data_IF_000938338925
#
_entry.id   IF_000938338925
#
_cell.length_a   1.000
_cell.length_b   1.000
_cell.length_c   1.000
_cell.angle_alpha   90.00
_cell.angle_beta   90.00
_cell.angle_gamma   90.00
#
_symmetry.space_group_name_H-M   'P 1'
#
loop_
_entity.id
_entity.type
_entity.pdbx_description
1 polymer ?
#
# COMPACT_ATOMS: atom_id res chain seq x y z
N UNK A 1 -6.18 1.73 8.78
CA UNK A 1 -6.28 1.75 7.36
C UNK A 1 -7.98 1.32 7.53
N UNK A 2 -7.64 -0.23 7.61
CA UNK A 2 -8.59 -0.98 7.69
C UNK A 2 -10.04 -0.81 8.03
N UNK A 3 -9.91 -0.01 9.34
CA UNK A 3 -10.86 0.16 10.35
C UNK A 3 -11.43 1.57 9.72
N UNK A 4 -10.78 2.67 8.66
CA UNK A 4 -11.21 3.92 8.46
C UNK A 4 -11.77 3.15 7.13
N UNK A 5 -11.57 2.64 6.39
CA UNK A 5 -11.89 2.29 5.27
C UNK A 5 -13.40 1.43 5.39
N UNK A 6 -13.75 0.77 6.29
CA UNK A 6 -15.07 0.01 6.91
C UNK A 6 -15.79 1.21 7.41
N UNK A 7 -15.66 2.32 8.16
CA UNK A 7 -16.40 3.28 8.93
C UNK A 7 -16.62 4.77 8.07
N UNK A 8 -16.12 5.16 7.10
CA UNK A 8 -16.15 6.03 6.42
C UNK A 8 -15.64 5.78 4.75
N UNK A 9 -15.74 4.42 4.35
CA UNK A 9 -16.61 4.06 2.62
C UNK A 9 -17.75 4.64 2.50
N UNK A 10 -18.85 4.32 3.20
CA UNK A 10 -20.25 5.01 2.79
C UNK A 10 -19.95 6.03 2.75
N UNK A 11 -19.53 6.67 3.07
CA UNK A 11 -19.14 8.40 3.03
C UNK A 11 -18.90 8.82 2.07
N UNK A 12 -18.13 7.91 1.14
CA UNK A 12 -16.96 8.29 -0.03
C UNK A 12 -15.43 8.40 0.21
N UNK A 13 -14.85 8.05 1.56
CA UNK A 13 -13.84 7.78 1.47
C UNK A 13 -13.46 6.44 0.87
N UNK A 14 -12.19 6.79 0.14
CA UNK A 14 -11.40 5.51 -0.65
C UNK A 14 -9.77 5.70 -0.29
N UNK A 15 -9.72 4.55 0.22
CA UNK A 15 -8.05 4.08 0.94
C UNK A 15 -7.17 3.63 -0.38
N UNK A 16 -6.21 4.27 -0.74
CA UNK A 16 -5.45 3.55 -1.97
C UNK A 16 -3.99 3.75 -1.29
N UNK A 17 -3.61 2.68 -1.52
CA UNK A 17 -2.17 2.13 -0.85
C UNK A 17 -1.12 2.12 -2.12
N UNK A 18 0.45 2.24 -1.78
CA UNK A 18 1.33 1.86 -2.98
C UNK A 18 2.27 1.79 -2.28
N UNK A 19 2.58 0.38 -2.51
CA UNK A 19 3.70 -0.14 -1.84
C UNK A 19 5.07 0.52 -2.20
N UNK A 20 6.14 0.88 -1.52
CA UNK A 20 7.73 1.48 -1.76
C UNK A 20 8.74 1.15 -1.47
N UNK A 21 9.50 0.88 -1.51
CA UNK A 21 10.88 0.39 -1.15
C UNK A 21 12.49 1.19 -1.12
N UNK A 22 11.78 2.49 -1.19
CA UNK A 22 12.68 3.67 -0.96
C UNK A 22 12.73 4.11 0.22
N UNK A 23 12.17 3.76 1.57
CA UNK A 23 12.41 4.01 2.71
C UNK A 23 12.91 2.99 3.70
N UNK A 24 14.11 2.73 3.93
CA UNK A 24 14.66 1.55 4.79
C UNK A 24 14.66 0.16 4.16
N UNK A 25 14.13 0.10 2.79
CA UNK A 25 14.44 -1.12 2.52
C UNK A 25 13.03 -2.06 2.94
N UNK A 26 12.36 -1.50 3.18
CA UNK A 26 10.59 -2.14 4.19
C UNK A 26 10.24 -2.78 3.35
N UNK A 27 10.30 -2.59 2.29
CA UNK A 27 9.47 -3.54 1.05
C UNK A 27 10.07 -3.94 -0.05
N UNK A 28 10.67 -5.09 0.77
CA UNK A 28 11.96 -5.94 -0.21
C UNK A 28 11.01 -6.93 -1.01
N UNK A 29 10.22 -7.68 -0.72
CA UNK A 29 9.38 -8.63 -1.49
C UNK A 29 8.55 -7.98 -2.83
N UNK A 30 8.44 -8.62 -4.01
CA UNK A 30 7.37 -8.55 -5.50
C UNK A 30 6.58 -8.18 -4.88
N UNK A 31 5.70 -7.88 -6.20
CA UNK A 31 4.11 -7.22 -5.80
C UNK A 31 3.52 -8.76 -5.31
N UNK A 32 3.59 -10.42 -6.35
CA UNK A 32 3.26 -11.26 -5.72
C UNK A 32 2.97 -11.62 -3.93
N UNK A 33 4.57 -10.90 -3.27
CA UNK A 33 4.80 -11.29 -2.47
C UNK A 33 4.27 -10.51 -1.47
N UNK A 34 3.76 -9.07 -1.61
CA UNK A 34 3.59 -8.24 -0.70
C UNK A 34 2.25 -8.60 0.17
N UNK A 35 0.78 -9.13 -0.53
CA UNK A 35 -0.61 -9.15 -0.11
C UNK A 35 -0.10 -10.84 1.30
N UNK A 36 0.82 -12.07 0.75
CA UNK A 36 1.31 -12.98 1.82
C UNK A 36 1.99 -12.25 2.74
N UNK A 37 2.59 -11.78 2.66
CA UNK A 37 3.55 -10.93 3.75
C UNK A 37 2.72 -10.47 4.74
N UNK A 38 1.85 -9.43 4.40
CA UNK A 38 0.69 -8.81 5.30
C UNK A 38 -0.41 -9.61 6.02
N UNK A 39 -0.46 -11.06 5.34
CA UNK A 39 -0.96 -11.74 6.02
C UNK A 39 -0.37 -12.76 7.12
N UNK A 40 0.66 -13.28 6.62
CA UNK A 40 0.96 -14.01 7.28
C UNK A 40 2.65 -13.77 8.21
N UNK A 41 3.17 -12.88 7.81
CA UNK A 41 4.09 -12.39 8.31
C UNK A 41 3.98 -10.81 9.32
N UNK A 42 3.64 -10.26 8.78
CA UNK A 42 3.49 -8.83 9.18
C UNK A 42 2.13 -7.67 8.80
N UNK A 43 1.06 -7.54 9.39
CA UNK A 43 0.53 -7.69 10.53
C UNK A 43 0.34 -9.16 10.91
N UNK A 44 0.56 -10.39 9.68
CA UNK A 44 0.19 -11.71 10.39
C UNK A 44 -1.16 -11.80 10.62
N UNK A 45 -1.33 -13.46 11.21
CA UNK A 45 -3.10 -13.23 11.94
C UNK A 45 -4.11 -13.50 10.75
N UNK A 46 -3.82 -13.55 9.43
CA UNK A 46 -4.88 -13.48 8.35
C UNK A 46 -5.08 -11.82 8.22
N UNK A 47 -4.48 -11.21 8.60
CA UNK A 47 -4.58 -9.95 8.21
C UNK A 47 -4.75 -9.39 6.38
N UNK A 48 -6.12 -9.06 6.09
CA UNK A 48 -6.24 -8.83 4.17
C UNK A 48 -6.71 -7.15 4.54
N UNK A 49 -6.00 -6.77 3.87
CA UNK A 49 -6.25 -5.29 3.51
C UNK A 49 -7.42 -4.92 2.69
N UNK A 50 -8.43 -4.64 3.21
CA UNK A 50 -9.77 -4.11 2.46
C UNK A 50 -9.78 -2.95 1.61
N UNK A 51 -9.03 -2.41 1.21
CA UNK A 51 -8.58 -1.18 0.29
C UNK A 51 -7.83 -1.79 -0.57
N UNK A 52 -7.77 -1.17 -1.84
CA UNK A 52 -6.97 -1.59 -3.20
C UNK A 52 -5.17 -1.07 -2.85
N UNK A 53 -4.59 -2.32 -3.19
CA UNK A 53 -2.84 -2.07 -3.33
C UNK A 53 -2.63 -1.54 -4.68
N UNK A 54 -1.85 -1.10 -5.20
CA UNK A 54 -0.88 -1.08 -6.21
C UNK A 54 0.24 -1.81 -6.27
N UNK A 55 0.50 -1.93 -7.57
CA UNK A 55 1.89 -2.17 -8.06
C UNK A 55 2.81 -1.53 -6.99
N UNK A 56 4.56 -2.60 -6.56
CA UNK A 56 5.21 -1.55 -5.85
C UNK A 56 5.90 -0.27 -6.79
N UNK A 57 6.14 0.84 -6.29
CA UNK A 57 6.76 1.61 -7.01
C UNK A 57 7.71 2.87 -6.46
N UNK A 58 8.30 3.65 -7.25
CA UNK A 58 8.91 4.65 -6.63
C UNK A 58 8.09 5.94 -6.70
N UNK A 59 8.01 6.36 -5.29
CA UNK A 59 7.56 7.39 -5.03
C UNK A 59 8.21 8.80 -5.18
N UNK A 60 9.75 8.80 -4.53
CA UNK A 60 10.74 10.08 -4.81
C UNK A 60 11.09 9.64 -6.44
N UNK A 61 12.15 11.00 -6.71
CA UNK A 61 13.04 10.86 -8.08
C UNK A 61 12.95 10.46 -9.10
N UNK A 62 13.68 10.63 -10.22
CA UNK A 62 13.93 10.78 -11.29
C UNK A 62 12.57 9.34 -12.02
N UNK A 63 12.09 8.50 -11.39
CA UNK A 63 11.47 6.99 -11.71
C UNK A 63 10.06 7.43 -10.78
N UNK A 64 9.69 8.10 -10.32
CA UNK A 64 8.51 8.07 -9.46
C UNK A 64 7.74 8.19 -10.11
N UNK A 65 6.30 7.22 -9.55
CA UNK A 65 5.35 7.14 -9.97
C UNK A 65 4.78 8.70 -10.62
N UNK A 66 3.96 9.28 -11.53
CA UNK A 66 3.14 10.56 -11.83
C UNK A 66 2.21 10.61 -10.82
N UNK A 67 1.76 9.82 -10.25
CA UNK A 67 0.76 10.64 -9.50
C UNK A 67 1.32 10.88 -7.92
N UNK A 68 2.52 10.77 -7.87
CA UNK A 68 2.94 11.27 -6.75
C UNK A 68 3.86 12.47 -6.90
N UNK A 69 3.98 12.66 -8.51
CA UNK A 69 4.62 14.05 -8.70
C UNK A 69 3.35 15.33 -8.73
N UNK A 70 2.67 14.80 -8.44
CA UNK A 70 1.05 15.68 -8.95
C UNK A 70 0.74 15.96 -7.77
N UNK A 71 0.90 15.13 -6.29
CA UNK A 71 0.65 15.46 -5.49
C UNK A 71 1.48 15.84 -4.19
N UNK A 72 2.67 16.22 -4.74
CA UNK A 72 3.82 17.24 -4.07
C UNK A 72 3.48 18.78 -4.47
#
# INVERSE_FOLDING_TARGET
LNALQNELGPYGLVVLGFPSNQFGKQEPGQNSEILPALKYVRPGGGFVPNFQLFQKGDVNGAKEQKVYTFLK
#
